data_IF_225720449695
#
_entry.id   IF_225720449695
#
_cell.length_a   1.000
_cell.length_b   1.000
_cell.length_c   1.000
_cell.angle_alpha   90.00
_cell.angle_beta   90.00
_cell.angle_gamma   90.00
#
_symmetry.space_group_name_H-M   'P 1'
#
loop_
_entity.id
_entity.type
_entity.pdbx_description
1 polymer ?
#
# COMPACT_ATOMS: atom_id res chain seq x y z
N UNK A 1 -11.29 -5.73 1.23
CA UNK A 1 -9.93 -5.45 1.74
C UNK A 1 -9.91 -4.04 1.59
N UNK A 2 -9.54 -3.01 2.64
CA UNK A 2 -9.23 -2.06 2.25
C UNK A 2 -7.75 -1.70 2.19
N UNK A 3 -7.30 -0.36 1.37
CA UNK A 3 -5.50 0.15 1.01
C UNK A 3 -5.44 1.68 1.57
N UNK A 4 -4.54 1.68 3.12
CA UNK A 4 -4.52 2.88 3.44
C UNK A 4 -3.29 3.41 3.49
N UNK A 5 -2.57 3.94 4.03
CA UNK A 5 -1.25 4.62 4.02
C UNK A 5 -1.25 4.83 5.73
N UNK A 6 -0.32 5.32 6.33
CA UNK A 6 0.35 5.55 7.41
C UNK A 6 -0.31 6.41 8.02
N UNK A 7 -0.41 7.51 7.01
CA UNK A 7 -1.13 9.10 7.06
C UNK A 7 -2.80 8.88 7.79
N UNK A 8 -3.11 7.68 7.24
CA UNK A 8 -4.66 7.42 7.20
C UNK A 8 -4.89 7.48 8.69
N UNK A 9 -4.08 6.99 9.79
CA UNK A 9 -4.32 6.80 11.34
C UNK A 9 -4.60 8.13 11.70
N UNK A 10 -4.05 9.05 11.31
CA UNK A 10 -4.39 10.75 11.65
C UNK A 10 -5.83 10.65 11.51
N UNK A 11 -6.91 10.15 11.02
CA UNK A 11 -8.27 10.23 11.01
C UNK A 11 -9.50 9.82 11.55
N UNK A 12 -10.36 10.49 12.10
CA UNK A 12 -11.40 10.00 12.66
C UNK A 12 -11.73 8.41 12.40
N UNK A 13 -12.52 8.71 11.35
CA UNK A 13 -12.80 7.89 10.45
C UNK A 13 -12.38 6.55 10.20
N UNK A 14 -10.70 6.49 10.60
CA UNK A 14 -10.04 4.95 10.30
C UNK A 14 -10.97 4.43 12.23
N UNK A 15 -10.73 4.76 12.83
CA UNK A 15 -11.28 4.38 14.51
C UNK A 15 -12.56 4.32 14.48
N UNK A 16 -13.66 4.95 14.22
CA UNK A 16 -15.09 4.38 13.58
C UNK A 16 -15.58 3.26 13.21
N UNK A 17 -14.55 3.07 12.04
CA UNK A 17 -14.35 2.07 10.39
C UNK A 17 -13.57 0.30 11.74
N UNK A 18 -12.67 1.04 12.04
CA UNK A 18 -11.71 -0.69 13.07
C UNK A 18 -13.29 -0.72 14.15
N UNK A 19 -13.74 0.11 14.88
CA UNK A 19 -15.14 0.08 16.09
C UNK A 19 -16.52 -1.05 15.18
N UNK A 20 -16.89 -0.59 14.16
CA UNK A 20 -17.60 -1.25 13.24
C UNK A 20 -17.29 -2.47 13.11
N UNK A 21 -16.08 -2.47 12.59
CA UNK A 21 -15.67 -3.83 11.70
C UNK A 21 -15.47 -4.95 12.87
N UNK A 22 -14.87 -4.54 14.25
CA UNK A 22 -15.40 -5.62 15.48
C UNK A 22 -16.60 -5.73 15.96
N UNK A 23 -17.30 -4.93 16.19
CA UNK A 23 -18.53 -5.20 16.81
C UNK A 23 -19.33 -5.92 15.74
N UNK A 24 -19.16 -6.04 14.33
CA UNK A 24 -20.11 -6.52 13.10
C UNK A 24 -19.29 -7.87 13.05
N UNK A 25 -18.40 -8.31 13.61
CA UNK A 25 -17.73 -9.90 13.39
C UNK A 25 -17.30 -9.58 11.53
N UNK A 26 -17.02 -8.48 11.05
CA UNK A 26 -16.35 -8.18 9.48
C UNK A 26 -15.14 -8.59 8.95
N UNK A 27 -15.14 -9.96 8.37
CA UNK A 27 -13.59 -10.80 7.88
C UNK A 27 -13.66 -9.53 6.78
N UNK A 28 -13.09 -8.31 7.45
CA UNK A 28 -12.42 -6.97 6.48
C UNK A 28 -10.66 -7.15 6.83
N UNK A 29 -9.73 -7.13 6.06
CA UNK A 29 -8.28 -6.70 6.25
C UNK A 29 -8.60 -5.64 5.56
N UNK A 30 -7.51 -4.74 6.71
CA UNK A 30 -7.27 -3.34 6.09
C UNK A 30 -5.25 -3.40 6.12
N UNK A 31 -5.28 -3.68 5.14
CA UNK A 31 -3.82 -3.22 4.73
C UNK A 31 -3.10 -1.49 4.88
N UNK A 32 -2.25 -1.86 5.32
CA UNK A 32 -1.55 -0.47 5.74
C UNK A 32 -0.26 -0.51 5.17
N UNK A 33 0.30 0.31 3.97
CA UNK A 33 1.35 0.41 3.60
C UNK A 33 1.93 1.95 4.50
N UNK A 34 2.99 1.25 5.04
CA UNK A 34 3.69 2.43 5.72
C UNK A 34 4.84 2.70 5.16
N UNK A 35 4.75 3.76 4.60
CA UNK A 35 6.03 4.40 4.32
C UNK A 35 6.88 5.08 4.79
N UNK A 36 6.35 5.72 5.97
CA UNK A 36 7.13 6.61 7.31
C UNK A 36 6.49 7.96 6.74
N UNK A 37 5.81 8.44 5.60
CA UNK A 37 6.05 9.54 5.71
C UNK A 37 4.53 10.11 4.89
N UNK A 38 3.50 10.86 5.28
CA UNK A 38 2.33 11.60 4.88
C UNK A 38 2.24 12.75 4.09
N UNK A 39 2.59 12.86 2.43
CA UNK A 39 2.91 13.85 2.18
C UNK A 39 4.16 14.30 2.60
N UNK A 40 4.44 15.09 3.47
CA UNK A 40 6.08 15.65 3.95
C UNK A 40 5.87 15.19 5.56
N UNK A 41 5.13 14.98 5.95
CA UNK A 41 5.34 14.87 7.36
C UNK A 41 5.65 13.67 7.39
N UNK A 42 6.50 13.35 8.53
CA UNK A 42 7.22 11.45 9.06
C UNK A 42 5.96 11.37 10.06
N UNK A 43 5.46 9.94 9.80
CA UNK A 43 4.91 8.98 10.63
C UNK A 43 5.13 9.16 12.34
N UNK A 44 6.24 9.57 12.43
CA UNK A 44 6.64 10.00 14.17
C UNK A 44 5.81 11.10 14.64
N UNK A 45 5.24 12.28 13.61
CA UNK A 45 5.15 13.52 13.97
C UNK A 45 3.41 13.46 14.15
N UNK A 46 2.78 12.84 13.53
CA UNK A 46 1.30 12.14 13.59
C UNK A 46 0.67 11.42 14.56
N UNK A 47 1.67 10.21 14.74
CA UNK A 47 1.18 8.96 15.36
C UNK A 47 1.93 9.22 16.51
N UNK A 48 1.21 9.30 17.76
CA UNK A 48 1.68 8.52 19.06
C UNK A 48 1.38 7.09 18.86
N UNK A 49 2.08 6.43 19.37
CA UNK A 49 2.17 4.94 19.82
C UNK A 49 2.40 4.40 18.31
N UNK A 50 1.92 3.13 17.96
CA UNK A 50 1.99 2.33 17.00
C UNK A 50 0.65 1.73 16.46
N UNK A 51 0.46 1.21 15.19
CA UNK A 51 -0.67 0.86 14.45
C UNK A 51 -1.47 -0.75 15.07
N UNK A 52 0.15 -1.25 15.84
CA UNK A 52 -0.37 -2.29 17.12
C UNK A 52 -1.03 -2.32 18.16
N UNK A 53 -0.58 -1.12 18.83
CA UNK A 53 -1.52 -0.75 19.72
C UNK A 53 -3.07 0.07 19.75
N UNK A 54 -3.17 0.42 17.99
CA UNK A 54 -4.34 1.05 17.76
C UNK A 54 -5.23 -0.31 17.34
N UNK A 55 -4.74 -1.65 16.70
CA UNK A 55 -5.36 -2.48 16.26
C UNK A 55 -5.81 -3.60 17.73
N UNK A 56 -5.08 -3.32 18.67
CA UNK A 56 -5.43 -3.75 19.61
C UNK A 56 -6.77 -3.15 20.86
N UNK A 57 -6.67 -1.72 20.36
CA UNK A 57 -7.66 -1.26 21.31
C UNK A 57 -9.20 -1.43 21.08
N UNK A 58 -9.56 -2.59 19.73
CA UNK A 58 -10.48 -3.12 18.70
C UNK A 58 -10.11 -4.50 18.92
N UNK A 59 -9.25 -5.15 19.46
CA UNK A 59 -9.68 -6.85 19.69
C UNK A 59 -9.42 -6.90 18.38
N UNK A 60 -8.52 -6.22 17.10
CA UNK A 60 -8.19 -6.62 15.95
C UNK A 60 -7.06 -7.09 15.70
N UNK A 61 -6.64 -8.64 14.82
CA UNK A 61 -5.71 -9.31 14.89
C UNK A 61 -4.62 -8.26 13.86
N UNK A 62 -3.09 -8.35 14.16
CA UNK A 62 -2.30 -7.56 13.49
C UNK A 62 -1.36 -7.98 13.21
N UNK A 63 -0.79 -7.84 11.97
CA UNK A 63 0.57 -8.40 11.70
C UNK A 63 1.48 -7.83 10.96
N UNK A 64 3.01 -7.36 10.94
CA UNK A 64 4.06 -6.57 10.54
C UNK A 64 4.45 -7.10 9.56
N UNK A 65 4.95 -6.95 7.88
CA UNK A 65 5.70 -7.70 7.20
C UNK A 65 6.65 -6.17 6.51
N UNK A 66 8.20 -6.30 6.46
CA UNK A 66 8.62 -5.59 6.14
C UNK A 66 9.81 -6.11 4.81
N UNK A 67 9.36 -7.71 4.45
CA UNK A 67 10.23 -8.33 3.27
C UNK A 67 10.55 -7.86 1.77
N UNK A 68 10.95 -7.37 0.99
CA UNK A 68 10.60 -6.86 -0.49
C UNK A 68 10.82 -8.17 -1.11
N UNK A 69 10.74 -9.12 -1.05
CA UNK A 69 10.29 -10.54 -1.67
C UNK A 69 8.85 -10.62 -1.63
N UNK A 70 7.99 -10.40 -2.29
CA UNK A 70 6.38 -10.67 -2.81
C UNK A 70 6.40 -11.95 -2.91
N UNK A 71 7.02 -13.02 -2.92
CA UNK A 71 6.71 -14.44 -2.52
C UNK A 71 6.14 -14.43 -1.36
N UNK A 72 7.53 -14.06 -0.64
CA UNK A 72 7.77 -14.30 0.85
C UNK A 72 6.28 -13.78 1.15
N UNK A 73 6.14 -12.55 1.28
CA UNK A 73 4.68 -11.57 1.89
C UNK A 73 3.79 -12.35 1.25
N UNK A 74 3.53 -12.78 0.48
CA UNK A 74 2.75 -13.95 -0.30
C UNK A 74 2.19 -14.80 0.80
N UNK A 75 3.46 -16.00 0.99
CA UNK A 75 3.50 -16.76 1.95
C UNK A 75 3.57 -16.35 3.32
N UNK A 76 3.95 -15.68 3.97
CA UNK A 76 3.60 -15.23 5.32
C UNK A 76 2.19 -14.76 5.34
N UNK A 77 1.45 -13.82 4.29
CA UNK A 77 -0.01 -13.30 4.75
C UNK A 77 -1.13 -14.27 4.46
N UNK A 78 -0.84 -15.75 3.79
CA UNK A 78 -1.55 -16.40 3.16
C UNK A 78 -2.31 -17.01 4.60
N UNK A 79 -1.87 -17.38 5.11
CA UNK A 79 -2.72 -18.03 6.79
C UNK A 79 -3.03 -16.63 7.63
N UNK A 80 -2.95 -16.01 7.33
CA UNK A 80 -3.53 -14.76 8.54
C UNK A 80 -5.02 -13.87 7.27
N UNK A 81 -5.25 -14.39 5.81
CA UNK A 81 -6.08 -14.26 5.23
C UNK A 81 -6.87 -14.68 4.71
N UNK A 82 -6.76 -16.41 5.40
CA UNK A 82 -7.43 -17.64 5.36
C UNK A 82 -7.79 -17.41 6.84
N UNK A 83 -7.51 -17.49 8.21
CA UNK A 83 -8.10 -17.14 9.30
C UNK A 83 -8.67 -16.17 9.18
N UNK A 84 -8.64 -14.91 8.55
CA UNK A 84 -9.90 -13.73 8.46
C UNK A 84 -11.43 -14.40 7.62
N UNK A 85 -10.83 -14.60 6.76
CA UNK A 85 -11.51 -15.16 5.99
C UNK A 85 -12.87 -16.57 6.79
N UNK A 86 -12.35 -17.60 7.37
CA UNK A 86 -13.03 -18.46 8.16
C UNK A 86 -13.53 -18.34 9.27
N UNK A 87 -12.66 -17.32 9.83
CA UNK A 87 -13.43 -17.30 11.68
C UNK A 87 -14.00 -15.53 11.41
N UNK A 88 -14.24 -15.36 10.56
CA UNK A 88 -14.56 -13.58 10.03
C UNK A 88 -14.58 -12.64 11.45
N UNK A 89 -13.26 -12.75 11.06
CA UNK A 89 -12.14 -12.17 12.53
C UNK A 89 -11.10 -10.88 11.23
N UNK A 90 -11.56 -9.18 11.24
CA UNK A 90 -10.80 -8.80 11.70
C UNK A 90 -9.26 -8.56 11.66
N UNK A 91 -8.58 -8.25 10.18
CA UNK A 91 -7.10 -8.09 10.64
C UNK A 91 -6.62 -7.06 9.99
N UNK A 92 -5.51 -6.17 10.46
CA UNK A 92 -4.57 -4.92 9.86
C UNK A 92 -2.99 -5.56 9.64
N UNK A 93 -3.00 -5.43 8.50
CA UNK A 93 -1.52 -5.98 7.84
C UNK A 93 -1.23 -5.00 8.02
N UNK A 94 0.06 -4.61 8.78
CA UNK A 94 1.02 -3.34 7.86
C UNK A 94 2.50 -3.74 7.40
N UNK A 95 2.75 -3.20 6.09
CA UNK A 95 4.01 -3.47 5.04
C UNK A 95 4.60 -2.38 5.08
N UNK A 96 5.54 -2.68 5.69
CA UNK A 96 6.93 -1.31 5.92
C UNK A 96 7.53 -1.44 4.52
N UNK A 97 7.55 -0.03 4.29
CA UNK A 97 7.31 -0.22 2.86
C UNK A 97 8.32 1.87 2.44
N UNK A 98 8.99 1.37 1.52
CA UNK A 98 9.52 3.52 0.88
C UNK A 98 9.05 3.77 -0.35
N UNK A 99 8.70 5.18 0.25
CA UNK A 99 8.24 5.91 -0.99
C UNK A 99 8.96 5.99 -1.88
N UNK A 100 9.20 5.55 -3.11
CA UNK A 100 10.67 5.51 -3.62
C UNK A 100 10.65 7.51 -4.70
N UNK A 101 9.08 7.73 -4.94
CA UNK A 101 8.99 9.20 -5.69
C UNK A 101 8.47 10.24 -4.66
N UNK A 102 8.13 11.15 -5.58
CA UNK A 102 7.68 12.41 -4.63
C UNK A 102 5.89 12.36 -4.35
N UNK A 103 5.24 12.51 -3.51
CA UNK A 103 3.62 12.57 -2.63
C UNK A 103 2.85 12.30 -3.95
N UNK A 104 3.19 13.04 -5.34
CA UNK A 104 2.50 13.70 -6.38
C UNK A 104 3.44 14.35 -7.53
N UNK A 105 2.82 15.14 -8.61
CA UNK A 105 3.71 15.20 -9.62
C UNK A 105 4.22 16.47 -9.25
N UNK A 106 4.97 16.87 -8.03
CA UNK A 106 5.50 17.78 -7.40
C UNK A 106 7.32 17.64 -7.29
N UNK A 107 7.81 18.89 -6.39
CA UNK A 107 9.53 18.28 -6.00
C UNK A 107 9.26 16.98 -4.74
N UNK A 108 10.35 16.42 -4.74
CA UNK A 108 10.62 15.56 -3.31
C UNK A 108 11.74 16.76 -2.88
N UNK A 109 11.49 17.24 -1.41
CA UNK A 109 12.05 17.77 -0.46
C UNK A 109 12.29 16.70 0.26
N UNK A 110 12.71 15.51 0.70
CA UNK A 110 13.35 14.77 1.00
C UNK A 110 14.86 14.82 0.82
N UNK A 111 15.77 14.30 1.92
CA UNK A 111 17.35 14.81 1.27
C UNK A 111 17.69 13.85 0.36
N UNK A 112 18.17 14.10 -1.11
CA UNK A 112 18.70 13.36 -1.63
C UNK A 112 19.71 11.90 -1.40
N UNK A 113 20.62 11.90 -0.38
CA UNK A 113 21.14 10.21 0.66
C UNK A 113 19.86 9.49 0.69
N UNK A 114 18.66 10.08 1.81
CA UNK A 114 17.43 9.44 1.56
C UNK A 114 17.20 8.72 0.43
N UNK A 115 16.79 9.20 -0.48
CA UNK A 115 16.50 8.95 -2.02
C UNK A 115 17.02 8.09 -2.26
N UNK A 116 18.65 7.85 -2.69
CA UNK A 116 19.41 7.03 -2.60
C UNK A 116 19.14 5.66 -2.33
N UNK A 117 19.17 5.87 -0.62
CA UNK A 117 19.34 4.56 -0.21
C UNK A 117 17.97 3.80 0.04
N UNK A 118 16.92 4.58 -0.79
CA UNK A 118 15.44 3.95 -0.70
C UNK A 118 15.46 3.57 -2.12
N UNK A 119 16.16 3.95 -3.29
CA UNK A 119 16.12 3.47 -4.54
C UNK A 119 17.01 1.97 -5.00
N UNK A 120 18.49 1.97 -3.74
CA UNK A 120 19.05 1.10 -4.05
C UNK A 120 18.31 -0.09 -3.32
N UNK A 121 17.43 0.59 -2.10
CA UNK A 121 16.81 -0.63 -1.88
C UNK A 121 15.26 -1.63 -2.60
N UNK A 122 15.12 -0.76 -3.97
CA UNK A 122 13.76 -1.58 -4.49
C UNK A 122 13.83 -2.94 -4.40
N UNK A 123 12.77 -3.25 -4.23
CA UNK A 123 12.26 -4.35 -4.91
C UNK A 123 12.17 -5.07 -6.56
N UNK A 124 12.34 -4.68 -6.89
CA UNK A 124 12.11 -4.42 -8.81
C UNK A 124 13.85 -4.90 -9.28
N UNK A 125 14.62 -3.83 -8.43
CA UNK A 125 15.86 -4.16 -9.13
C UNK A 125 16.55 -5.94 -8.42
N UNK A 126 16.00 -6.13 -7.46
CA UNK A 126 16.11 -7.70 -6.61
C UNK A 126 15.92 -8.26 -8.17
N UNK A 127 14.10 -8.35 -8.38
CA UNK A 127 13.52 -9.20 -9.60
C UNK A 127 13.94 -9.32 -10.93
N UNK A 128 14.46 -7.98 -10.96
CA UNK A 128 14.84 -7.77 -12.43
C UNK A 128 16.59 -8.52 -12.80
N UNK A 129 17.55 -8.63 -11.34
CA UNK A 129 18.56 -9.60 -11.33
C UNK A 129 18.28 -10.74 -11.10
N UNK A 130 17.38 -11.52 -10.31
CA UNK A 130 16.94 -13.07 -10.71
C UNK A 130 15.76 -13.37 -11.87
N UNK A 131 15.54 -12.90 -12.25
CA UNK A 131 14.45 -13.02 -13.23
C UNK A 131 14.49 -12.22 -14.62
N UNK A 132 15.80 -11.48 -15.01
CA UNK A 132 16.05 -10.60 -16.54
C UNK A 132 15.02 -11.06 -17.30
N UNK A 133 14.83 -12.14 -18.11
CA UNK A 133 14.21 -12.64 -19.19
C UNK A 133 12.86 -12.21 -18.93
N UNK A 134 12.26 -12.96 -17.84
CA UNK A 134 10.76 -12.73 -17.46
C UNK A 134 10.56 -11.11 -17.08
N UNK A 135 11.32 -10.16 -16.53
CA UNK A 135 11.08 -9.49 -16.48
C UNK A 135 11.20 -8.39 -17.44
N UNK A 136 11.64 -8.31 -18.76
CA UNK A 136 11.98 -7.99 -19.75
C UNK A 136 10.89 -8.40 -20.58
N UNK A 137 10.56 -9.39 -20.76
CA UNK A 137 9.20 -9.54 -21.54
C UNK A 137 8.20 -8.65 -21.09
N UNK A 138 8.05 -8.84 -19.84
CA UNK A 138 6.90 -8.24 -19.09
C UNK A 138 6.76 -6.69 -19.39
N UNK A 139 8.27 -6.68 -19.11
CA UNK A 139 8.13 -4.82 -19.53
C UNK A 139 7.67 -4.81 -21.07
N UNK A 140 8.11 -5.43 -21.50
CA UNK A 140 7.83 -5.21 -23.63
C UNK A 140 5.77 -4.88 -23.01
N UNK A 141 6.08 -6.32 -22.84
CA UNK A 141 4.26 -6.34 -22.88
C UNK A 141 3.41 -4.89 -21.95
N UNK A 142 3.82 -5.00 -20.68
CA UNK A 142 3.32 -3.27 -20.09
C UNK A 142 3.46 -2.36 -20.86
N UNK A 143 4.25 -1.92 -21.56
CA UNK A 143 4.33 -0.77 -22.23
C UNK A 143 3.83 -1.02 -23.53
N UNK A 144 4.23 -1.97 -24.26
CA UNK A 144 2.69 -1.95 -25.37
C UNK A 144 1.35 -1.91 -24.64
N UNK A 145 0.83 -2.65 -23.79
CA UNK A 145 -0.44 -2.26 -23.10
C UNK A 145 -0.74 -1.46 -23.28
N UNK A 146 0.06 -0.65 -22.15
CA UNK A 146 -0.25 1.30 -21.76
C UNK A 146 -0.34 2.01 -22.94
N UNK A 147 0.85 1.85 -24.27
CA UNK A 147 0.80 2.43 -25.48
C UNK A 147 -0.89 2.61 -26.12
N UNK A 148 -1.54 1.06 -26.04
CA UNK A 148 -2.34 0.73 -26.53
C UNK A 148 -3.47 1.49 -25.85
N UNK A 149 -3.58 1.94 -24.31
CA UNK A 149 -4.64 2.36 -23.55
C UNK A 149 -4.74 3.92 -23.82
N UNK A 150 -2.68 4.80 -24.01
CA UNK A 150 -2.98 5.83 -24.44
C UNK A 150 -3.39 6.43 -25.72
N UNK A 151 -3.54 5.70 -26.78
CA UNK A 151 -4.27 5.77 -28.06
C UNK A 151 -5.89 5.59 -27.78
N UNK A 152 -6.50 4.59 -26.82
CA UNK A 152 -7.37 4.68 -26.80
C UNK A 152 -8.11 5.82 -26.18
N UNK A 153 -7.24 6.58 -25.04
CA UNK A 153 -8.29 7.51 -24.34
C UNK A 153 -7.88 9.04 -24.95
N UNK A 154 -6.55 9.29 -25.76
CA UNK A 154 -6.50 10.28 -26.68
C UNK A 154 -7.61 10.46 -27.35
N UNK A 155 -7.71 9.51 -28.15
CA UNK A 155 -8.78 9.83 -29.73
C UNK A 155 -10.52 9.34 -28.89
N UNK A 156 -10.47 10.22 -27.95
CA UNK A 156 -11.86 9.53 -26.81
C UNK A 156 -12.12 11.17 -26.53
N UNK A 157 -13.33 11.64 -27.00
CA UNK A 157 -13.43 12.75 -27.39
C UNK A 157 -14.12 13.10 -25.65
N UNK A 158 -13.66 14.22 -24.97
CA UNK A 158 -13.56 14.59 -23.65
C UNK A 158 -15.21 14.32 -23.13
N UNK A 159 -15.45 14.11 -21.94
CA UNK A 159 -16.49 13.88 -21.42
C UNK A 159 -17.51 15.19 -21.23
N UNK A 160 -18.48 15.65 -21.72
CA UNK A 160 -19.12 16.53 -21.84
C UNK A 160 -20.32 16.62 -20.40
N UNK A 161 -20.05 17.58 -19.52
CA UNK A 161 -21.03 17.25 -18.36
C UNK A 161 -22.34 18.05 -19.04
N UNK A 162 -23.70 17.10 -18.97
CA UNK A 162 -25.01 17.15 -19.12
C UNK A 162 -25.52 17.83 -17.80
N UNK A 163 -26.17 18.94 -18.28
CA UNK A 163 -27.52 19.04 -17.25
C UNK A 163 -29.15 18.43 -17.52
N UNK A 164 -28.82 17.61 -17.26
CA UNK A 164 -30.50 16.68 -17.01
C UNK A 164 -31.36 17.61 -16.22
#
# INVERSE_FOLDING_TARGET
MAVIGDGTWGEGAVYEALNMTAVWCLPLIVLVENNGISQTTPTRLQMAGDIKRRAAAFDIDYVVESSKDVNAIRARLAPHFEKTRECRTPLIVEIITDRLGPHSKGDDSRDPRELERIRAQDWYALYQQAYSDQCDRLNVEAKSRIAAALETVEAANPAIWGTA
#
